data_IF_179642650359
#
_entry.id   IF_179642650359
#
_cell.length_a   1.000
_cell.length_b   1.000
_cell.length_c   1.000
_cell.angle_alpha   90.00
_cell.angle_beta   90.00
_cell.angle_gamma   90.00
#
_symmetry.space_group_name_H-M   'P 1'
#
loop_
_entity.id
_entity.type
_entity.pdbx_description
1 polymer ?
#
# COMPACT_ATOMS: atom_id res chain seq x y z
N UNK A 1 9.34 -30.05 4.69
CA UNK A 1 8.05 -29.90 5.12
C UNK A 1 8.74 -28.89 6.33
N UNK A 2 9.69 -29.58 7.18
CA UNK A 2 10.56 -28.96 8.16
C UNK A 2 11.35 -27.72 8.30
N UNK A 3 12.05 -27.48 7.31
CA UNK A 3 12.82 -26.70 7.05
C UNK A 3 11.65 -25.03 6.70
N UNK A 4 10.43 -25.45 6.06
CA UNK A 4 9.73 -24.39 6.08
C UNK A 4 8.93 -23.90 7.08
N UNK A 5 8.64 -24.84 8.24
CA UNK A 5 8.49 -24.27 9.65
C UNK A 5 9.42 -23.72 10.48
N UNK A 6 10.23 -23.89 10.42
CA UNK A 6 11.93 -23.29 10.97
C UNK A 6 11.96 -21.78 10.60
N UNK A 7 11.73 -21.37 9.15
CA UNK A 7 12.01 -20.15 8.73
C UNK A 7 10.71 -19.69 8.97
N UNK A 8 9.48 -20.15 9.66
CA UNK A 8 7.90 -19.34 9.37
C UNK A 8 8.20 -19.21 10.95
N UNK A 9 9.19 -19.60 11.56
CA UNK A 9 9.24 -19.05 13.46
C UNK A 9 10.47 -18.12 13.33
N UNK A 10 10.82 -17.68 12.42
CA UNK A 10 11.79 -16.00 12.45
C UNK A 10 10.38 -15.44 11.61
N UNK A 11 9.22 -15.82 11.21
CA UNK A 11 8.19 -14.76 10.89
C UNK A 11 7.73 -14.25 12.49
N UNK A 12 7.98 -15.09 13.33
CA UNK A 12 7.82 -14.84 14.71
C UNK A 12 8.09 -13.05 15.31
N UNK A 13 9.48 -13.32 14.58
CA UNK A 13 10.80 -12.02 15.21
C UNK A 13 10.34 -11.10 14.22
N UNK A 14 9.67 -11.26 13.03
CA UNK A 14 8.66 -10.20 12.42
C UNK A 14 7.19 -9.49 13.44
N UNK A 15 6.90 -10.41 13.97
CA UNK A 15 5.89 -9.90 14.91
C UNK A 15 6.41 -8.69 16.26
N UNK A 16 7.56 -9.43 16.78
CA UNK A 16 8.44 -8.61 17.58
C UNK A 16 8.74 -7.19 16.90
N UNK A 17 9.24 -7.12 15.75
CA UNK A 17 9.09 -5.72 14.78
C UNK A 17 7.99 -4.91 14.67
N UNK A 18 6.55 -5.58 15.15
CA UNK A 18 5.19 -4.70 15.40
C UNK A 18 5.36 -4.71 17.05
N UNK A 19 6.03 -5.27 17.78
CA UNK A 19 5.64 -5.10 19.18
C UNK A 19 6.08 -4.05 19.91
N UNK A 20 7.65 -4.01 19.63
CA UNK A 20 8.43 -3.11 20.42
C UNK A 20 8.78 -1.63 20.17
N UNK A 21 7.78 -1.17 19.57
CA UNK A 21 7.45 0.53 19.32
C UNK A 21 7.57 1.47 20.63
N UNK A 22 9.10 1.14 21.35
CA UNK A 22 8.79 2.15 22.43
C UNK A 22 8.68 3.56 21.93
N UNK A 23 7.62 4.37 22.69
CA UNK A 23 7.18 5.47 22.67
C UNK A 23 6.74 6.51 21.04
N UNK A 24 7.04 5.95 20.21
CA UNK A 24 6.73 6.98 18.84
C UNK A 24 5.50 5.90 17.85
N UNK A 25 4.46 5.02 18.59
CA UNK A 25 2.95 4.86 18.80
C UNK A 25 2.42 6.02 17.98
N UNK A 26 2.17 6.07 16.51
CA UNK A 26 0.94 7.26 15.79
C UNK A 26 0.49 5.82 15.57
N UNK A 27 -1.00 6.12 16.68
CA UNK A 27 -2.17 5.71 16.15
C UNK A 27 -2.50 6.04 15.34
N UNK A 28 -2.15 5.94 13.94
CA UNK A 28 -2.86 6.25 12.67
C UNK A 28 -4.65 5.65 12.95
N UNK A 29 -5.69 6.10 13.46
CA UNK A 29 -6.96 6.46 12.49
C UNK A 29 -6.52 6.64 11.33
N UNK A 30 -7.56 5.93 10.04
CA UNK A 30 -7.21 6.12 8.57
C UNK A 30 -7.20 7.28 8.15
N UNK A 31 -6.80 8.27 9.04
CA UNK A 31 -6.35 9.66 8.91
C UNK A 31 -4.90 9.85 7.86
N UNK A 32 -4.83 9.98 6.72
CA UNK A 32 -4.10 9.41 5.92
C UNK A 32 -2.88 10.57 5.96
N UNK A 33 -2.79 11.35 6.21
CA UNK A 33 -2.06 12.36 6.14
C UNK A 33 -0.80 12.39 6.36
N UNK A 34 -0.91 12.13 7.61
CA UNK A 34 0.42 12.22 8.69
C UNK A 34 1.15 10.87 8.64
N UNK A 35 0.66 9.38 7.70
CA UNK A 35 0.88 8.74 7.30
C UNK A 35 1.93 9.08 6.07
N UNK A 36 1.35 9.55 5.24
CA UNK A 36 2.31 9.63 3.75
C UNK A 36 3.05 10.84 4.08
N UNK A 37 3.24 11.87 5.34
CA UNK A 37 4.19 12.81 5.29
C UNK A 37 5.48 12.25 5.55
N UNK A 38 6.57 12.75 4.62
CA UNK A 38 7.76 12.12 3.77
C UNK A 38 8.23 11.01 3.38
N UNK A 39 7.06 10.67 3.06
CA UNK A 39 7.12 9.20 2.03
C UNK A 39 7.43 9.75 0.29
N UNK A 40 7.88 9.22 -0.21
CA UNK A 40 8.14 9.57 -1.85
C UNK A 40 6.77 9.03 -2.30
N UNK A 41 5.48 9.36 -2.34
CA UNK A 41 4.54 9.15 -2.95
C UNK A 41 3.79 10.58 -3.50
N UNK A 42 3.44 10.70 -4.73
CA UNK A 42 2.49 11.42 -5.13
C UNK A 42 1.56 11.69 -4.30
N UNK A 43 0.49 10.29 -4.79
CA UNK A 43 -0.96 10.50 -4.16
C UNK A 43 -0.84 8.74 -3.75
N UNK A 44 -1.49 8.66 -2.42
CA UNK A 44 -2.05 7.35 -2.13
C UNK A 44 -3.28 7.21 -1.47
N UNK A 45 -4.25 6.68 -2.21
CA UNK A 45 -5.61 6.49 -1.44
C UNK A 45 -6.17 4.84 -0.99
N UNK A 46 -7.09 5.26 -0.38
CA UNK A 46 -7.47 3.44 0.69
C UNK A 46 -8.70 4.27 0.12
N UNK A 47 -9.60 2.66 0.55
CA UNK A 47 -10.65 2.25 1.03
C UNK A 47 -10.86 1.35 1.68
N UNK A 48 -11.20 1.09 3.06
CA UNK A 48 -11.65 0.14 3.86
C UNK A 48 -12.83 -0.51 3.33
N UNK A 49 -12.77 -2.13 2.79
CA UNK A 49 -13.80 -3.00 2.00
C UNK A 49 -14.57 -3.84 2.91
N UNK A 50 -14.28 -3.60 3.96
CA UNK A 50 -14.64 -4.66 4.76
C UNK A 50 -15.07 -3.84 6.24
N UNK A 51 -16.47 -4.50 7.01
CA UNK A 51 -16.61 -3.93 7.98
C UNK A 51 -15.44 -4.20 9.43
N UNK A 52 -15.46 -4.03 10.27
CA UNK A 52 -14.53 -3.64 11.64
C UNK A 52 -13.45 -2.66 11.91
N UNK A 53 -12.45 -2.60 12.79
CA UNK A 53 -11.71 -1.44 13.03
C UNK A 53 -10.76 -1.62 12.30
N UNK A 54 -10.10 -1.11 11.94
CA UNK A 54 -8.95 -1.16 10.83
C UNK A 54 -7.42 -1.29 11.20
N UNK A 55 -7.14 -0.94 13.15
CA UNK A 55 -6.26 -1.27 13.37
C UNK A 55 -4.39 -0.99 13.28
N UNK A 56 -4.49 0.06 12.36
CA UNK A 56 -3.90 0.33 11.51
C UNK A 56 -2.60 1.20 12.30
N UNK A 57 -1.23 -0.21 12.39
CA UNK A 57 -0.20 0.68 12.82
C UNK A 57 0.58 0.86 12.06
N UNK A 58 1.83 1.54 12.00
CA UNK A 58 3.11 1.60 11.07
C UNK A 58 4.27 2.22 11.75
N UNK A 59 5.19 1.82 11.43
CA UNK A 59 7.10 2.42 11.39
C UNK A 59 7.24 2.89 10.27
N UNK A 60 8.00 3.75 10.06
CA UNK A 60 9.02 4.17 9.28
C UNK A 60 10.17 4.62 9.26
N UNK A 61 11.44 4.28 8.63
CA UNK A 61 12.77 3.82 8.56
C UNK A 61 13.59 5.09 7.32
N UNK A 62 13.84 6.03 7.31
CA UNK A 62 14.42 6.92 6.23
C UNK A 62 15.64 6.74 6.33
N UNK A 63 16.18 6.18 5.33
CA UNK A 63 17.98 6.01 4.26
C UNK A 63 17.92 7.43 3.60
N UNK A 64 19.08 7.07 2.72
CA UNK A 64 19.42 8.28 2.05
C UNK A 64 18.69 7.52 0.62
N UNK A 65 18.69 6.58 -0.08
CA UNK A 65 18.51 6.03 -1.15
C UNK A 65 17.37 5.39 -1.52
N UNK A 66 17.07 4.82 -0.17
CA UNK A 66 15.33 3.71 0.77
C UNK A 66 14.70 4.33 1.59
N UNK A 67 13.28 4.34 1.79
CA UNK A 67 12.23 4.26 2.83
C UNK A 67 11.68 3.55 3.06
N UNK A 68 11.65 2.68 4.03
CA UNK A 68 10.87 1.37 4.31
C UNK A 68 9.54 1.88 5.41
N UNK A 69 8.68 1.58 5.02
CA UNK A 69 7.27 1.41 5.95
C UNK A 69 7.27 0.05 5.89
N UNK A 70 6.70 -0.23 7.28
CA UNK A 70 6.50 -1.15 7.77
C UNK A 70 5.32 -1.37 8.46
N UNK A 71 3.94 -1.61 8.22
CA UNK A 71 2.15 -1.60 8.57
C UNK A 71 1.60 -2.54 8.76
N UNK A 72 0.35 -2.61 9.32
CA UNK A 72 0.06 -3.89 9.58
C UNK A 72 -1.71 -3.18 9.73
N UNK A 73 -2.61 -3.93 9.22
CA UNK A 73 -4.23 -3.78 9.23
C UNK A 73 -4.96 -4.77 9.17
N UNK A 74 -6.25 -5.19 9.73
CA UNK A 74 -6.54 -6.23 10.24
C UNK A 74 -8.18 -5.99 8.93
N UNK A 75 -9.03 -4.70 8.74
CA UNK A 75 -9.44 -4.43 7.58
C UNK A 75 -9.28 -5.23 6.49
N UNK A 76 -9.97 -5.37 5.32
CA UNK A 76 -9.80 -5.60 3.93
C UNK A 76 -9.71 -4.04 3.56
N UNK A 77 -7.96 -3.74 3.40
CA UNK A 77 -8.48 -2.43 2.35
C UNK A 77 -7.72 -2.58 1.30
N UNK A 78 -8.10 -1.49 0.23
CA UNK A 78 -7.93 -1.39 -1.37
C UNK A 78 -7.02 -0.20 -0.72
N UNK A 79 -5.36 -0.40 -1.20
CA UNK A 79 -4.65 0.74 -1.25
C UNK A 79 -4.16 1.01 -2.91
N UNK A 80 -4.47 2.31 -3.01
CA UNK A 80 -4.07 3.00 -4.54
C UNK A 80 -2.53 3.89 -4.02
N UNK A 81 -1.55 3.57 -4.53
CA UNK A 81 -0.57 4.17 -4.44
C UNK A 81 0.67 4.57 -5.66
N UNK A 82 0.59 5.92 -6.10
CA UNK A 82 1.52 6.68 -7.07
C UNK A 82 2.99 7.42 -6.75
N UNK A 83 3.64 6.68 -6.75
CA UNK A 83 5.03 6.78 -6.45
C UNK A 83 5.49 8.36 -6.85
N UNK A 84 6.73 9.13 -6.44
CA UNK A 84 6.83 9.63 -7.43
C UNK A 84 7.87 9.56 -8.46
N UNK A 85 7.97 10.29 -9.49
CA UNK A 85 8.45 9.55 -10.50
C UNK A 85 9.82 9.17 -10.38
N UNK A 86 10.99 9.76 -10.05
CA UNK A 86 12.52 9.44 -9.53
C UNK A 86 12.13 7.82 -8.56
N UNK A 87 11.15 7.14 -7.60
CA UNK A 87 11.14 5.87 -7.09
C UNK A 87 10.10 4.99 -8.02
N UNK A 88 11.01 3.86 -7.18
CA UNK A 88 10.16 2.59 -7.18
C UNK A 88 9.62 2.28 -6.09
N UNK A 89 9.15 0.98 -6.04
CA UNK A 89 8.34 0.69 -4.38
C UNK A 89 8.15 -1.01 -5.09
N UNK A 90 8.94 -1.24 -3.72
CA UNK A 90 8.78 -2.99 -3.09
C UNK A 90 7.87 -3.20 -2.65
N UNK A 91 6.92 -3.58 -2.20
CA UNK A 91 6.17 -4.47 -1.34
C UNK A 91 5.89 -5.60 -1.19
N UNK A 92 5.38 -6.44 0.40
CA UNK A 92 5.22 -7.94 0.24
C UNK A 92 4.16 -7.50 1.37
N UNK A 93 3.73 -8.75 1.45
CA UNK A 93 3.52 -9.03 3.02
C UNK A 93 4.17 -10.04 3.34
N UNK A 94 4.01 -9.91 5.11
CA UNK A 94 4.47 -11.24 6.34
C UNK A 94 3.48 -11.96 6.45
N UNK A 95 2.71 -11.33 6.48
CA UNK A 95 1.59 -12.77 7.41
C UNK A 95 0.79 -13.82 6.53
N UNK A 96 1.89 -14.91 7.09
CA UNK A 96 1.64 -16.63 6.03
C UNK A 96 0.15 -16.52 5.77
N UNK A 97 -0.94 -16.19 6.53
CA UNK A 97 -1.85 -16.28 6.29
C UNK A 97 -2.98 -15.44 5.31
N UNK A 98 -2.14 -14.56 5.17
CA UNK A 98 -2.69 -13.18 4.29
C UNK A 98 -2.55 -13.66 2.61
N UNK A 99 -2.85 -14.07 2.18
CA UNK A 99 -3.21 -13.69 0.16
C UNK A 99 -3.70 -12.41 0.03
N UNK A 100 -3.31 -11.43 -0.95
CA UNK A 100 -3.72 -10.22 -1.45
C UNK A 100 -3.47 -9.87 -3.03
N UNK A 101 -4.10 -9.54 -3.41
CA UNK A 101 -4.17 -8.99 -4.65
C UNK A 101 -3.06 -7.66 -5.31
N UNK A 102 -2.24 -7.32 -5.76
CA UNK A 102 -1.23 -6.33 -6.41
C UNK A 102 -1.12 -6.42 -8.27
N UNK A 103 -1.74 -4.74 -8.24
CA UNK A 103 -2.70 -5.04 -8.97
C UNK A 103 -3.38 -6.02 -10.63
N UNK A 104 -4.10 -6.66 -9.47
CA UNK A 104 -4.84 -7.59 -9.83
C UNK A 104 -4.23 -9.21 -10.21
N UNK A 105 -3.40 -9.34 -9.74
CA UNK A 105 -2.28 -10.33 -9.62
C UNK A 105 -2.56 -11.06 -8.07
N UNK A 106 -2.85 -12.19 -7.64
CA UNK A 106 -2.97 -12.78 -6.81
C UNK A 106 -1.48 -12.80 -5.72
N UNK A 107 -0.92 -12.64 -5.37
CA UNK A 107 0.27 -12.66 -4.72
C UNK A 107 -0.18 -13.35 -3.14
N UNK A 108 0.90 -14.11 -2.45
CA UNK A 108 0.84 -15.05 -1.37
C UNK A 108 2.02 -14.07 -0.83
N UNK A 109 2.17 -14.51 1.09
CA UNK A 109 3.06 -13.98 1.83
C UNK A 109 4.50 -14.20 1.17
N UNK A 110 5.23 -13.25 1.41
CA UNK A 110 6.39 -13.02 0.48
C UNK A 110 7.01 -12.84 -0.44
N UNK A 111 5.87 -12.90 -1.41
CA UNK A 111 5.99 -12.58 -3.07
C UNK A 111 6.59 -11.15 -2.99
N UNK A 112 7.85 -10.73 -3.67
CA UNK A 112 8.13 -9.54 -3.72
C UNK A 112 7.69 -9.06 -4.99
N UNK A 113 6.93 -7.50 -4.38
CA UNK A 113 5.72 -7.01 -6.16
C UNK A 113 6.88 -5.72 -5.99
N UNK A 114 6.88 -5.53 -7.32
CA UNK A 114 7.90 -4.51 -7.79
C UNK A 114 7.00 -3.64 -8.32
N UNK A 115 6.71 -1.90 -8.09
CA UNK A 115 6.47 -0.96 -9.33
C UNK A 115 7.41 0.29 -9.60
N UNK A 116 6.95 0.20 -11.05
CA UNK A 116 8.27 1.23 -11.69
C UNK A 116 7.26 2.30 -12.17
N UNK A 117 6.34 2.05 -12.90
CA UNK A 117 4.93 2.88 -13.24
C UNK A 117 4.75 4.28 -12.89
N UNK A 118 4.70 5.05 -13.73
CA UNK A 118 4.17 6.52 -13.32
C UNK A 118 2.87 6.51 -12.60
N UNK A 119 1.81 5.77 -13.23
CA UNK A 119 1.00 5.10 -12.75
C UNK A 119 0.47 4.78 -11.04
N UNK A 120 1.59 3.91 -10.24
CA UNK A 120 1.24 3.32 -9.32
C UNK A 120 0.61 2.46 -9.33
N UNK A 121 0.64 1.60 -8.45
CA UNK A 121 -0.42 0.21 -8.40
C UNK A 121 -1.25 0.16 -7.06
N UNK A 122 -2.27 -0.79 -7.43
CA UNK A 122 -2.88 -1.22 -6.37
C UNK A 122 -2.23 -2.60 -5.75
N UNK A 123 -2.70 -2.35 -4.51
CA UNK A 123 -2.53 -3.40 -3.36
C UNK A 123 -3.84 -3.74 -2.75
N UNK A 124 -4.31 -4.62 -2.76
CA UNK A 124 -5.76 -5.09 -1.75
C UNK A 124 -5.74 -6.46 -0.99
N UNK A 125 -6.12 -6.67 0.29
CA UNK A 125 -5.68 -7.97 1.08
C UNK A 125 -6.40 -7.38 2.50
N UNK A 126 -6.64 -8.28 3.50
CA UNK A 126 -7.35 -8.40 4.27
C UNK A 126 -6.09 -9.11 5.38
N UNK A 127 -6.11 -8.32 6.72
CA UNK A 127 -5.38 -8.95 7.55
C UNK A 127 -3.89 -9.32 7.19
N UNK A 128 -3.30 -8.08 7.00
CA UNK A 128 -1.85 -7.75 6.28
C UNK A 128 -1.05 -7.16 6.91
N UNK A 129 0.68 -7.72 7.31
CA UNK A 129 1.72 -7.35 7.86
C UNK A 129 2.35 -6.99 6.64
N UNK A 130 2.55 -5.79 6.14
CA UNK A 130 3.31 -5.07 5.22
C UNK A 130 4.66 -5.15 5.23
N UNK A 131 5.87 -4.90 4.47
CA UNK A 131 6.98 -3.98 4.02
C UNK A 131 6.63 -3.72 2.64
N UNK A 132 7.12 -2.52 2.78
CA UNK A 132 6.99 -1.21 1.47
C UNK A 132 7.91 -0.69 1.52
N UNK A 133 9.33 -0.55 0.78
CA UNK A 133 10.70 0.00 0.30
C UNK A 133 10.05 0.69 -0.84
N UNK A 134 10.35 2.00 -0.57
CA UNK A 134 10.42 2.90 -1.48
C UNK A 134 12.33 2.95 -2.02
N UNK A 135 12.04 2.87 -3.45
CA UNK A 135 13.84 3.01 -3.32
C UNK A 135 14.25 3.97 -4.54
N UNK A 136 15.08 4.73 -4.84
CA UNK A 136 15.08 5.35 -5.81
C UNK A 136 15.58 4.81 -6.99
N UNK A 137 14.92 5.46 -8.40
CA UNK A 137 15.56 4.29 -9.76
C UNK A 137 16.33 4.38 -9.93
N UNK A 138 17.20 5.63 -10.04
CA UNK A 138 18.51 5.95 -10.43
C UNK A 138 19.91 5.19 -9.51
N UNK A 139 19.49 5.34 -8.27
CA UNK A 139 20.51 3.80 -7.76
C UNK A 139 20.30 2.61 -7.82
N UNK A 140 18.94 2.28 -8.08
CA UNK A 140 18.40 0.92 -8.13
C UNK A 140 18.71 0.21 -9.61
N UNK A 141 19.00 1.41 -10.86
CA UNK A 141 19.06 1.43 -11.86
C UNK A 141 20.84 1.20 -12.67
N UNK A 142 21.67 1.96 -11.57
CA UNK A 142 22.82 2.26 -11.71
C UNK A 142 23.45 0.75 -11.36
N UNK A 143 23.04 0.27 -9.87
CA UNK A 143 23.06 -0.92 -9.29
C UNK A 143 23.06 -2.32 -10.60
N UNK A 144 21.71 -2.41 -10.99
CA UNK A 144 21.58 -3.16 -11.97
C UNK A 144 22.07 -3.31 -13.20
N UNK A 145 22.57 -1.73 -13.88
CA UNK A 145 23.57 -1.48 -14.50
C UNK A 145 24.86 -2.23 -14.27
N UNK A 146 25.56 -1.97 -13.40
CA UNK A 146 27.15 -2.33 -12.81
C UNK A 146 26.78 -4.02 -12.82
N UNK A 147 25.94 -4.66 -12.41
CA UNK A 147 26.32 -5.94 -12.28
C UNK A 147 25.57 -6.71 -14.05
N UNK A 148 25.07 -6.19 -14.32
CA UNK A 148 24.53 -6.42 -15.62
C UNK A 148 25.79 -6.59 -16.67
N UNK A 149 26.57 -5.47 -16.72
CA UNK A 149 27.50 -4.87 -17.48
C UNK A 149 27.26 -4.47 -18.97
N UNK A 150 25.91 -3.40 -18.58
CA UNK A 150 25.48 -2.96 -19.42
C UNK A 150 25.42 -1.30 -19.10
N UNK A 151 24.82 -0.42 -20.36
CA UNK A 151 24.75 0.89 -19.86
C UNK A 151 23.41 1.31 -18.97
N UNK A 152 23.23 2.24 -18.07
CA UNK A 152 22.04 2.42 -17.35
C UNK A 152 21.30 2.88 -18.26
N UNK A 153 21.23 3.85 -19.39
CA UNK A 153 20.64 3.66 -20.38
C UNK A 153 19.57 2.69 -20.74
N UNK A 154 20.20 1.36 -20.71
CA UNK A 154 19.60 0.45 -21.45
C UNK A 154 18.85 -0.75 -20.56
N UNK A 155 19.29 -0.15 -19.15
CA UNK A 155 18.05 -0.49 -18.01
C UNK A 155 16.97 -0.33 -17.84
N UNK A 156 15.72 -0.94 -18.39
CA UNK A 156 14.39 -1.13 -18.76
C UNK A 156 13.22 -1.84 -16.93
N UNK A 157 13.05 -1.20 -16.08
CA UNK A 157 12.55 -1.02 -15.03
C UNK A 157 10.89 -1.41 -15.42
N UNK A 158 10.67 -2.49 -15.10
CA UNK A 158 8.84 -2.72 -15.34
C UNK A 158 7.98 -3.33 -14.20
N UNK A 159 7.20 -3.42 -13.44
CA UNK A 159 6.57 -4.00 -12.90
C UNK A 159 6.45 -5.24 -12.63
N UNK A 160 6.31 -6.33 -11.47
CA UNK A 160 6.71 -7.19 -12.15
C UNK A 160 6.67 -8.28 -10.16
N UNK A 161 6.32 -9.33 -10.62
CA UNK A 161 6.02 -10.15 -9.06
C UNK A 161 7.37 -11.54 -9.11
N UNK A 162 8.38 -10.80 -8.00
CA UNK A 162 9.31 -12.44 -7.53
C UNK A 162 8.58 -12.82 -6.65
N UNK A 163 8.64 -14.36 -7.11
CA UNK A 163 7.86 -15.32 -6.40
C UNK A 163 8.56 -15.43 -4.96
N UNK A 164 7.93 -15.38 -4.12
CA UNK A 164 8.57 -15.93 -2.87
C UNK A 164 9.68 -17.05 -2.61
N UNK A 165 9.17 -17.97 -3.65
CA UNK A 165 10.26 -19.46 -3.35
C UNK A 165 11.65 -19.09 -4.27
N UNK A 166 11.78 -17.44 -4.70
CA UNK A 166 13.46 -16.78 -5.23
C UNK A 166 13.86 -16.05 -3.75
N UNK A 167 13.04 -15.66 -2.74
CA UNK A 167 13.19 -14.86 -1.88
C UNK A 167 13.13 -15.47 -0.57
N UNK A 168 12.51 -16.39 0.11
CA UNK A 168 12.42 -17.47 1.21
C UNK A 168 13.89 -17.75 1.67
N UNK A 169 14.55 -17.65 2.89
CA UNK A 169 16.01 -18.15 2.96
C UNK A 169 16.70 -17.54 2.29
N UNK A 170 16.90 -17.15 1.16
CA UNK A 170 17.77 -16.13 0.55
C UNK A 170 18.15 -14.80 1.00
N UNK A 171 19.14 -14.80 0.47
CA UNK A 171 20.15 -13.06 0.68
C UNK A 171 19.48 -11.91 0.78
N UNK A 172 17.89 -11.67 -0.59
CA UNK A 172 16.91 -11.05 -0.15
C UNK A 172 15.98 -11.12 0.98
N UNK A 173 15.65 -12.00 1.31
CA UNK A 173 14.67 -12.32 2.49
C UNK A 173 15.67 -11.78 3.93
N UNK A 174 17.21 -12.04 3.84
CA UNK A 174 17.68 -11.32 4.92
C UNK A 174 17.79 -9.72 4.96
N UNK A 175 18.07 -9.08 3.90
CA UNK A 175 18.11 -8.15 3.69
C UNK A 175 17.16 -7.01 4.05
N UNK A 176 15.82 -7.71 3.45
CA UNK A 176 14.80 -7.07 3.66
C UNK A 176 14.60 -6.78 5.12
N UNK A 177 14.54 -7.97 5.86
CA UNK A 177 14.14 -8.35 7.42
C UNK A 177 15.15 -7.52 8.08
N UNK A 178 16.58 -7.83 7.66
CA UNK A 178 17.39 -6.78 8.51
C UNK A 178 17.13 -4.82 8.62
N UNK A 179 17.16 -4.51 7.25
CA UNK A 179 16.56 -2.85 6.90
C UNK A 179 15.20 -2.83 7.60
N UNK A 180 14.31 -3.92 7.33
CA UNK A 180 13.24 -3.57 7.91
C UNK A 180 12.73 -3.27 9.75
N UNK A 181 14.17 -3.72 10.21
CA UNK A 181 14.47 -4.06 12.01
C UNK A 181 15.59 -2.98 12.52
N UNK A 182 15.39 -2.00 11.11
CA UNK A 182 16.26 -1.05 11.53
C UNK A 182 16.14 -0.05 12.24
N UNK A 183 16.25 0.86 12.95
CA UNK A 183 15.74 1.81 14.17
C UNK A 183 14.99 2.88 13.12
N UNK A 184 13.92 3.35 13.98
CA UNK A 184 13.21 4.06 13.09
C UNK A 184 11.76 5.03 13.77
N UNK A 185 11.09 5.31 13.23
CA UNK A 185 10.15 6.28 13.76
C UNK A 185 10.12 7.38 14.94
N UNK A 186 11.98 7.93 14.72
CA UNK A 186 12.37 9.02 15.28
C UNK A 186 13.34 9.22 14.56
N UNK A 187 14.14 10.57 14.97
CA UNK A 187 15.23 10.98 14.51
C UNK A 187 16.32 10.12 14.69
N UNK A 188 17.29 9.90 14.10
CA UNK A 188 18.68 8.98 14.06
C UNK A 188 19.43 9.57 14.18
N UNK A 189 20.36 8.82 15.69
CA UNK A 189 21.67 9.16 15.71
C UNK A 189 22.60 8.88 14.44
N UNK A 190 23.97 9.40 14.62
CA UNK A 190 24.81 9.42 13.17
C UNK A 190 25.35 7.93 13.13
N UNK A 191 25.67 7.11 14.55
CA UNK A 191 25.97 5.70 14.11
C UNK A 191 24.84 5.01 13.76
N UNK A 192 22.97 5.32 14.25
CA UNK A 192 22.25 4.85 13.53
C UNK A 192 21.80 4.60 12.21
N UNK A 193 22.29 6.24 11.72
CA UNK A 193 22.09 6.89 10.46
C UNK A 193 23.50 5.28 9.03
N UNK A 194 24.71 5.83 10.33
CA UNK A 194 25.43 5.08 9.10
C UNK A 194 25.00 3.29 9.06
N UNK A 195 24.56 2.81 10.03
CA UNK A 195 23.87 1.28 10.37
C UNK A 195 22.79 1.18 9.42
N UNK A 196 21.58 1.88 8.98
CA UNK A 196 20.70 2.08 8.17
C UNK A 196 21.28 2.22 6.91
N UNK A 197 22.59 3.15 6.49
CA UNK A 197 22.92 3.44 5.22
C UNK A 197 23.87 1.92 5.03
N UNK A 198 24.23 1.54 5.39
CA UNK A 198 24.81 -0.08 5.37
C UNK A 198 23.66 -0.88 4.76
N UNK A 199 22.80 -1.24 5.92
CA UNK A 199 21.44 -1.99 5.73
C UNK A 199 21.00 -1.45 4.36
N UNK A 200 20.51 -0.19 4.02
CA UNK A 200 20.19 -0.45 2.51
C UNK A 200 21.06 -0.37 2.21
N UNK A 201 22.04 -0.29 1.63
CA UNK A 201 23.15 -0.36 0.58
C UNK A 201 23.24 -1.91 0.42
N UNK A 202 23.36 -2.66 1.59
CA UNK A 202 23.18 -4.19 1.00
C UNK A 202 21.92 -5.00 0.55
N UNK A 203 20.04 -4.28 1.06
CA UNK A 203 19.15 -4.49 0.36
C UNK A 203 19.20 -4.22 -1.11
N UNK A 204 20.08 -2.59 -1.13
CA UNK A 204 19.96 -2.68 -2.71
C UNK A 204 20.02 -3.59 -3.50
N UNK A 205 21.91 -3.43 -3.17
CA UNK A 205 22.54 -4.20 -4.29
C UNK A 205 21.78 -5.54 -4.05
N UNK A 206 21.48 -6.68 -3.38
CA UNK A 206 20.95 -7.60 -3.36
C UNK A 206 19.61 -8.10 -4.24
N UNK A 207 19.08 -6.80 -4.09
CA UNK A 207 17.98 -6.83 -4.90
C UNK A 207 18.39 -6.55 -6.54
N UNK A 208 19.10 -5.64 -6.79
CA UNK A 208 19.36 -5.35 -8.35
C UNK A 208 20.03 -6.67 -8.63
N UNK A 209 20.89 -7.55 -8.11
CA UNK A 209 20.93 -9.00 -8.12
C UNK A 209 20.41 -9.74 -8.85
N UNK A 210 18.93 -9.77 -7.77
CA UNK A 210 17.65 -10.51 -8.03
C UNK A 210 16.93 -10.25 -9.35
N UNK A 211 16.91 -8.68 -9.26
CA UNK A 211 16.73 -8.17 -10.95
C UNK A 211 16.72 -8.41 -11.70
N UNK A 212 18.49 -8.94 -12.51
CA UNK A 212 19.14 -8.75 -13.60
C UNK A 212 18.73 -9.90 -14.30
N UNK A 213 18.47 -10.83 -14.22
CA UNK A 213 17.82 -12.03 -14.62
C UNK A 213 16.78 -11.68 -15.53
N UNK A 214 15.34 -11.09 -14.57
CA UNK A 214 14.82 -10.30 -15.40
C UNK A 214 14.63 -9.49 -16.58
N UNK A 215 15.74 -8.48 -16.44
CA UNK A 215 16.27 -7.47 -17.58
C UNK A 215 16.54 -8.21 -18.47
N UNK A 216 17.19 -9.10 -18.79
CA UNK A 216 17.65 -9.91 -19.86
C UNK A 216 16.61 -11.02 -20.37
N UNK A 217 16.15 -11.37 -19.77
CA UNK A 217 15.17 -12.32 -20.03
C UNK A 217 13.77 -11.56 -20.37
N UNK A 218 13.48 -11.48 -21.30
CA UNK A 218 12.04 -10.52 -21.60
C UNK A 218 11.11 -11.44 -21.34
N UNK A 219 10.85 -12.26 -21.30
CA UNK A 219 10.44 -13.15 -21.43
C UNK A 219 9.99 -13.79 -19.27
N UNK A 220 8.63 -14.09 -18.95
CA UNK A 220 8.29 -14.03 -17.38
C UNK A 220 7.30 -13.24 -16.47
N UNK A 221 7.46 -11.99 -16.64
CA UNK A 221 7.08 -11.11 -15.96
C UNK A 221 5.96 -11.44 -16.53
N UNK A 222 4.87 -11.79 -15.16
CA UNK A 222 3.37 -12.22 -15.29
C UNK A 222 2.59 -11.16 -15.63
N UNK A 223 1.90 -10.59 -16.66
CA UNK A 223 1.82 -9.44 -17.94
C UNK A 223 0.72 -8.88 -16.75
N UNK A 224 0.45 -7.73 -15.70
CA UNK A 224 -0.59 -7.12 -15.33
C UNK A 224 -1.55 -6.99 -16.38
N UNK A 225 -2.92 -7.12 -16.35
CA UNK A 225 -3.74 -6.70 -16.48
C UNK A 225 -4.03 -5.21 -16.95
N UNK A 226 -3.15 -4.48 -17.79
CA UNK A 226 -2.86 -2.95 -17.98
C UNK A 226 -4.26 -2.34 -18.43
N UNK A 227 -5.29 -2.89 -19.01
CA UNK A 227 -6.22 -2.46 -19.72
C UNK A 227 -7.01 -2.30 -18.36
N UNK A 228 -7.51 -3.15 -17.47
CA UNK A 228 -7.95 -3.36 -16.67
C UNK A 228 -7.55 -2.42 -15.70
N UNK A 229 -5.86 -2.67 -15.52
CA UNK A 229 -5.50 -1.48 -14.46
C UNK A 229 -5.98 -0.01 -14.59
N UNK A 230 -5.75 0.39 -16.23
CA UNK A 230 -6.51 1.94 -16.75
C UNK A 230 -7.38 1.62 -16.23
N UNK A 231 -8.82 1.02 -16.42
CA UNK A 231 -10.57 1.31 -16.51
C UNK A 231 -10.75 1.17 -15.18
N UNK A 232 -9.68 0.77 -13.64
CA UNK A 232 -9.90 0.75 -12.73
C UNK A 232 -9.54 1.97 -11.96
N UNK A 233 -7.84 2.58 -12.55
CA UNK A 233 -7.43 3.84 -12.56
C UNK A 233 -8.80 5.27 -12.73
N UNK A 234 -9.21 5.26 -13.49
CA UNK A 234 -9.92 6.38 -14.36
C UNK A 234 -10.59 6.54 -12.73
N UNK A 235 -11.38 5.26 -12.76
CA UNK A 235 -12.73 5.14 -11.84
C UNK A 235 -12.54 5.73 -10.62
N UNK A 236 -11.35 5.15 -10.10
CA UNK A 236 -11.22 5.37 -8.77
C UNK A 236 -10.54 6.91 -8.55
N UNK A 237 -10.42 6.94 -9.43
CA UNK A 237 -9.73 8.86 -9.61
C UNK A 237 -10.75 9.51 -9.49
N UNK A 238 -11.82 9.27 -10.45
CA UNK A 238 -13.88 10.27 -10.26
C UNK A 238 -13.92 10.00 -8.86
N UNK A 239 -13.70 8.72 -8.52
CA UNK A 239 -14.31 8.60 -7.12
C UNK A 239 -14.21 9.12 -6.23
N UNK A 240 -13.04 9.78 -6.24
CA UNK A 240 -11.93 10.34 -5.26
C UNK A 240 -12.16 12.03 -5.69
N UNK A 241 -12.05 12.48 -6.53
CA UNK A 241 -12.55 14.06 -7.36
C UNK A 241 -14.21 14.25 -7.14
N UNK A 242 -15.30 13.12 -7.47
CA UNK A 242 -16.27 13.59 -7.46
C UNK A 242 -17.37 12.48 -6.30
N UNK A 243 -16.89 12.25 -4.86
CA UNK A 243 -17.87 11.31 -4.03
C UNK A 243 -18.98 11.28 -4.53
N UNK A 244 -19.97 11.90 -5.40
CA UNK A 244 -21.18 11.41 -6.06
C UNK A 244 -21.59 10.83 -6.90
N UNK A 245 -20.41 10.81 -7.73
CA UNK A 245 -20.54 10.26 -8.89
C UNK A 245 -20.55 8.62 -8.91
N UNK A 246 -22.10 8.55 -10.11
CA UNK A 246 -22.67 7.10 -9.97
C UNK A 246 -21.98 6.02 -11.01
N UNK A 247 -22.61 4.61 -11.11
CA UNK A 247 -22.27 3.88 -11.53
C UNK A 247 -22.10 4.14 -13.48
N UNK A 248 -22.88 4.87 -13.83
CA UNK A 248 -22.87 5.58 -14.92
C UNK A 248 -21.46 6.34 -15.28
N UNK A 249 -21.51 7.40 -14.44
CA UNK A 249 -20.73 8.73 -14.43
C UNK A 249 -18.90 7.58 -14.16
N UNK A 250 -18.56 6.82 -13.99
CA UNK A 250 -17.44 5.82 -13.88
C UNK A 250 -17.32 4.95 -14.95
N UNK A 251 -18.68 4.69 -15.80
CA UNK A 251 -18.56 4.00 -16.95
C UNK A 251 -18.05 4.72 -18.28
N UNK A 252 -18.52 6.09 -18.08
CA UNK A 252 -18.08 7.44 -18.91
C UNK A 252 -16.40 7.92 -19.23
N UNK A 253 -16.06 8.31 -17.58
CA UNK A 253 -14.95 8.09 -17.36
C UNK A 253 -13.62 7.42 -17.81
N UNK A 254 -14.06 6.03 -17.71
CA UNK A 254 -13.52 4.94 -17.52
C UNK A 254 -13.33 4.39 -19.57
N UNK A 255 -14.41 4.96 -20.21
CA UNK A 255 -14.73 4.39 -21.65
C UNK A 255 -15.27 3.24 -21.74
N UNK A 256 -15.99 2.20 -20.72
CA UNK A 256 -16.07 1.06 -21.23
C UNK A 256 -17.78 0.88 -20.28
N UNK A 257 -18.57 -0.08 -20.88
CA UNK A 257 -19.46 -0.61 -20.39
C UNK A 257 -19.28 -0.83 -18.79
N UNK A 258 -20.64 -1.08 -18.24
CA UNK A 258 -21.01 -1.23 -16.77
C UNK A 258 -20.29 -3.10 -16.72
N UNK A 259 -20.85 -3.65 -17.71
CA UNK A 259 -20.23 -5.35 -17.51
C UNK A 259 -18.55 -5.21 -17.67
N UNK A 260 -17.76 -4.50 -18.13
CA UNK A 260 -16.24 -4.56 -18.26
C UNK A 260 -16.21 -4.13 -16.96
N UNK A 261 -16.62 -2.47 -16.87
CA UNK A 261 -16.43 -1.95 -15.83
C UNK A 261 -16.07 -2.92 -14.44
N UNK A 262 -17.40 -3.74 -14.14
CA UNK A 262 -17.50 -4.60 -13.31
C UNK A 262 -16.52 -5.39 -13.04
N UNK A 263 -16.11 -6.46 -14.32
CA UNK A 263 -14.96 -7.46 -14.54
C UNK A 263 -13.80 -6.73 -14.48
N UNK A 264 -13.46 -5.54 -14.57
CA UNK A 264 -12.39 -4.75 -14.05
C UNK A 264 -11.87 -4.66 -12.54
N UNK A 265 -13.40 -4.41 -11.92
CA UNK A 265 -13.32 -4.06 -10.50
C UNK A 265 -13.18 -5.12 -10.00
N UNK A 266 -13.87 -6.22 -10.20
CA UNK A 266 -13.09 -7.77 -9.21
C UNK A 266 -12.13 -8.30 -10.14
N UNK A 267 -11.52 -8.25 -10.83
CA UNK A 267 -9.70 -8.70 -11.11
C UNK A 267 -9.09 -7.89 -10.37
N UNK A 268 -9.07 -6.35 -10.19
CA UNK A 268 -8.30 -5.65 -9.54
C UNK A 268 -8.07 -5.64 -8.23
N UNK A 269 -9.68 -5.26 -7.78
CA UNK A 269 -9.64 -4.67 -6.16
C UNK A 269 -10.34 -5.93 -5.71
N UNK A 270 -11.24 -7.19 -6.13
CA UNK A 270 -11.21 -7.92 -5.75
C UNK A 270 -12.88 -8.13 -5.31
N UNK A 271 -13.86 -6.44 -5.39
CA UNK A 271 -15.16 -6.00 -5.00
C UNK A 271 -15.97 -5.64 -6.57
N UNK A 272 -17.02 -5.38 -6.27
CA UNK A 272 -17.91 -4.76 -7.66
C UNK A 272 -17.86 -3.09 -7.13
N UNK A 273 -17.84 -2.21 -8.35
CA UNK A 273 -17.85 -1.23 -8.73
C UNK A 273 -18.75 -0.45 -7.64
N UNK A 274 -19.63 -1.05 -7.32
CA UNK A 274 -20.68 -0.40 -6.52
C UNK A 274 -20.33 -0.30 -4.93
N UNK A 275 -19.72 -1.52 -4.61
CA UNK A 275 -19.58 -1.84 -3.32
C UNK A 275 -18.11 -1.09 -2.78
N UNK A 276 -17.24 -0.76 -4.09
CA UNK A 276 -16.07 0.18 -3.88
C UNK A 276 -16.32 1.32 -3.66
N UNK A 277 -17.24 1.97 -4.73
CA UNK A 277 -17.93 3.45 -4.38
C UNK A 277 -18.46 3.84 -2.66
N UNK A 278 -19.01 2.70 -2.43
CA UNK A 278 -19.83 2.76 -1.25
C UNK A 278 -18.84 2.88 0.18
N UNK A 279 -18.18 1.89 0.17
CA UNK A 279 -16.56 2.23 0.96
C UNK A 279 -15.58 2.92 0.60
N UNK A 280 -15.86 3.79 -0.36
CA UNK A 280 -14.65 4.65 -0.74
C UNK A 280 -15.20 6.22 0.06
N UNK A 281 -16.72 5.97 -0.31
CA UNK A 281 -17.25 7.44 0.42
C UNK A 281 -17.23 7.27 2.08
N UNK A 282 -17.14 6.08 2.36
CA UNK A 282 -17.41 5.90 3.95
C UNK A 282 -16.01 6.35 4.53
N UNK A 283 -14.84 5.78 3.98
CA UNK A 283 -13.37 5.93 4.47
C UNK A 283 -13.28 7.40 4.29
N UNK A 284 -13.68 7.93 3.50
CA UNK A 284 -13.55 9.43 3.27
C UNK A 284 -14.12 10.85 4.31
N UNK A 285 -15.49 9.83 4.00
CA UNK A 285 -16.11 10.38 5.62
C UNK A 285 -15.29 10.36 7.46
N UNK A 286 -14.84 8.96 7.10
CA UNK A 286 -14.08 8.58 8.05
C UNK A 286 -12.89 9.46 8.10
N UNK A 287 -12.15 9.72 7.50
CA UNK A 287 -11.02 10.53 7.32
C UNK A 287 -11.12 12.55 7.46
N UNK A 288 -12.58 12.12 6.98
CA UNK A 288 -12.58 14.16 7.36
C UNK A 288 -13.30 14.05 8.63
N UNK A 289 -13.72 13.32 9.13
CA UNK A 289 -14.17 13.26 10.92
C UNK A 289 -13.16 13.24 11.40
N UNK A 290 -12.02 12.49 11.12
CA UNK A 290 -10.73 12.37 12.22
C UNK A 290 -9.38 13.07 12.04
N UNK A 291 -10.12 14.00 11.09
CA UNK A 291 -8.97 14.73 10.82
C UNK A 291 -9.30 16.77 11.81
N UNK A 292 -8.46 17.06 12.58
CA UNK A 292 -8.79 17.95 13.62
C UNK A 292 -8.76 19.34 12.78
N UNK A 293 -7.86 19.43 11.48
CA UNK A 293 -7.85 20.90 10.73
C UNK A 293 -9.03 20.49 9.71
N UNK A 294 -10.27 19.81 9.55
CA UNK A 294 -10.82 20.29 8.13
C UNK A 294 -12.47 19.56 8.86
N UNK A 295 -12.68 20.12 10.09
CA UNK A 295 -14.34 19.50 10.82
C UNK A 295 -15.41 20.24 10.18
N UNK A 296 -16.22 19.02 9.33
CA UNK A 296 -17.36 19.60 9.30
C UNK A 296 -18.10 19.87 10.04
N UNK A 297 -19.08 21.56 10.46
CA UNK A 297 -19.75 21.98 11.36
C UNK A 297 -20.80 20.89 11.74
N UNK A 298 -21.05 20.44 10.94
CA UNK A 298 -22.50 19.16 10.89
C UNK A 298 -22.07 17.72 9.86
N UNK A 299 -22.32 16.79 10.42
CA UNK A 299 -22.46 15.17 9.82
C UNK A 299 -22.81 15.32 8.88
N UNK A 300 -24.73 15.71 8.47
CA UNK A 300 -25.40 16.12 8.27
C UNK A 300 -24.97 16.81 6.84
N UNK A 301 -24.15 17.67 6.85
CA UNK A 301 -23.87 18.11 5.58
C UNK A 301 -22.54 17.67 4.94
N UNK A 302 -21.78 16.88 5.61
CA UNK A 302 -20.53 16.22 5.47
C UNK A 302 -21.55 14.82 4.30
N UNK A 303 -22.59 14.19 5.14
CA UNK A 303 -23.78 12.84 4.39
C UNK A 303 -23.78 13.61 3.15
N UNK A 304 -24.46 14.81 2.86
CA UNK A 304 -24.64 15.38 1.49
C UNK A 304 -23.53 15.33 0.38
N UNK A 305 -22.50 16.19 0.82
CA UNK A 305 -21.50 16.00 0.29
C UNK A 305 -21.09 15.02 -0.27
N UNK A 306 -21.54 13.77 0.35
CA UNK A 306 -20.85 12.38 -0.45
C UNK A 306 -21.80 11.82 -0.99
N UNK A 307 -23.10 12.28 -1.40
CA UNK A 307 -24.25 11.90 -1.85
C UNK A 307 -25.13 11.14 -1.27
N UNK A 308 -25.35 10.89 0.54
CA UNK A 308 -26.23 10.56 1.27
C UNK A 308 -27.48 11.41 1.02
N UNK A 309 -28.59 11.30 0.95
CA UNK A 309 -29.86 11.92 0.90
C UNK A 309 -30.12 11.91 2.09
N UNK A 310 -29.93 10.61 2.82
CA UNK A 310 -30.51 10.32 4.29
C UNK A 310 -29.34 9.97 4.73
N UNK A 311 -29.60 11.58 5.87
CA UNK A 311 -28.24 11.02 7.15
C UNK A 311 -28.63 9.92 8.22
N UNK A 312 -29.68 9.33 8.79
CA UNK A 312 -30.00 7.97 8.99
C UNK A 312 -29.08 6.72 8.45
N UNK A 313 -29.48 6.63 7.08
CA UNK A 313 -28.92 5.84 6.57
C UNK A 313 -27.12 5.76 6.56
N UNK A 314 -26.60 6.79 6.00
CA UNK A 314 -25.42 7.02 6.41
C UNK A 314 -25.20 6.76 7.28
N UNK A 315 -25.58 7.18 8.68
CA UNK A 315 -24.83 7.15 9.95
C UNK A 315 -25.07 5.26 10.35
N UNK A 316 -26.09 4.41 9.73
CA UNK A 316 -26.00 2.90 9.96
C UNK A 316 -24.81 2.52 9.35
N UNK A 317 -24.93 2.89 7.89
CA UNK A 317 -24.10 2.20 6.73
C UNK A 317 -22.50 2.61 7.81
N UNK A 318 -22.34 4.04 7.95
CA UNK A 318 -21.03 4.13 8.69
C UNK A 318 -20.64 3.00 9.95
N UNK A 319 -21.61 3.60 11.05
CA UNK A 319 -21.43 2.12 11.78
C UNK A 319 -21.44 0.92 11.39
N UNK A 320 -22.05 0.75 10.28
CA UNK A 320 -21.93 -1.07 9.81
C UNK A 320 -20.08 -1.23 9.75
N UNK A 321 -19.48 -0.45 9.34
CA UNK A 321 -17.89 -0.23 9.00
C UNK A 321 -17.08 -0.07 9.62
N UNK A 322 -17.36 0.84 10.85
CA UNK A 322 -16.08 1.48 11.47
C UNK A 322 -16.66 0.63 12.87
N UNK A 323 -17.67 0.67 12.78
CA UNK A 323 -18.43 0.06 14.66
C UNK A 323 -18.99 1.47 15.56
N UNK A 324 -18.69 2.65 14.90
CA UNK A 324 -19.04 3.82 15.75
C UNK A 324 -20.04 4.96 15.13
N UNK A 325 -20.39 5.44 15.13
CA UNK A 325 -21.22 6.38 14.63
C UNK A 325 -20.42 7.67 14.55
N UNK A 326 -20.98 8.70 13.36
CA UNK A 326 -19.90 9.74 12.42
C UNK A 326 -19.57 10.76 13.41
N UNK A 327 -20.90 10.86 14.34
CA UNK A 327 -20.51 11.40 15.92
C UNK A 327 -19.88 11.40 17.04
N UNK A 328 -19.20 10.33 16.77
CA UNK A 328 -18.24 9.30 17.70
C UNK A 328 -17.24 9.57 17.54
N UNK A 329 -16.60 9.61 16.15
CA UNK A 329 -15.67 9.89 15.67
C UNK A 329 -15.22 10.91 15.69
N UNK A 330 -16.30 12.51 15.36
CA UNK A 330 -16.04 14.01 15.31
C UNK A 330 -15.58 14.00 16.57
N UNK A 331 -16.15 13.64 17.42
CA UNK A 331 -16.29 13.83 19.24
C UNK A 331 -14.95 13.38 19.63
N UNK A 332 -14.07 12.24 19.26
CA UNK A 332 -13.06 12.04 19.48
C UNK A 332 -12.03 12.87 18.87
N UNK A 333 -12.49 13.23 18.04
CA UNK A 333 -11.06 13.81 17.20
C UNK A 333 -11.23 15.19 17.88
N UNK A 334 -12.06 16.08 18.55
CA UNK A 334 -12.24 17.01 19.18
C UNK A 334 -11.34 16.76 20.65
N UNK A 335 -10.75 15.88 21.28
CA UNK A 335 -10.17 15.64 22.59
C UNK A 335 -8.62 15.39 22.45
N UNK A 336 -7.99 14.95 21.25
CA UNK A 336 -6.87 14.97 20.54
C UNK A 336 -6.34 16.06 20.26
#
# INVERSE_FOLDING_TARGET
MSKLREILLDADAADDLHQDAGSGEIRVSPCRRAFLAGLPVKESESAQLSPGPGDYRSRRICGRDAVVLAYRYSARLSIHTVPKSDWAFLITSTNPASDFLFNGSQCRPFDLCLSTGPDGYFSTGRDRRNIAVGIRKSRLIADCAALAGIGAEDIRLSDLVIPRERVIGGPLHRALIGLSAAPGGRPLSEGEFTMVEALENDFIAVLAAQLVPFLRQRAEVVPFRTDALRVVRAATALTGEQPTAGLVDLCMAAGVSQRWLHRCFIDVIGVSPYRYVRFARLSKAHEILSAADKRPKLVKSLALSLGYRLSGRFAAEYRSVFGENPSETLARSCKD
#
